data_IF_525804708634
#
_entry.id   IF_525804708634
#
_cell.length_a   1.000
_cell.length_b   1.000
_cell.length_c   1.000
_cell.angle_alpha   90.00
_cell.angle_beta   90.00
_cell.angle_gamma   90.00
#
_symmetry.space_group_name_H-M   'P 1'
#
loop_
_entity.id
_entity.type
_entity.pdbx_description
1 polymer ?
#
# COMPACT_ATOMS: atom_id res chain seq x y z
N UNK A 1 27.37 54.68 -0.14
CA UNK A 1 26.00 55.42 0.45
C UNK A 1 25.75 54.13 1.40
N UNK A 2 25.75 55.04 2.88
CA UNK A 2 24.44 54.48 4.12
C UNK A 2 23.82 52.88 4.47
N UNK A 3 24.14 52.35 5.14
CA UNK A 3 23.85 52.45 6.92
C UNK A 3 22.62 51.91 7.59
N UNK A 4 22.17 51.24 8.06
CA UNK A 4 22.54 51.44 9.79
C UNK A 4 22.42 49.94 10.52
N UNK A 5 22.87 49.64 10.85
CA UNK A 5 22.32 48.07 11.35
C UNK A 5 21.32 48.75 12.88
N UNK A 6 19.91 48.20 12.93
CA UNK A 6 19.86 48.61 14.77
C UNK A 6 18.64 46.92 14.90
N UNK A 7 19.55 46.53 16.42
CA UNK A 7 18.84 45.46 16.93
C UNK A 7 18.14 46.44 18.08
N UNK A 8 17.12 45.23 18.32
CA UNK A 8 16.58 45.34 19.69
C UNK A 8 15.23 45.90 20.11
N UNK A 9 13.73 45.83 20.05
CA UNK A 9 14.02 45.33 21.68
C UNK A 9 12.21 44.58 22.04
N UNK A 10 12.25 43.51 22.14
CA UNK A 10 11.87 42.85 23.91
C UNK A 10 10.37 43.62 24.00
N UNK A 11 9.30 42.52 24.69
CA UNK A 11 8.46 42.42 25.48
C UNK A 11 7.57 43.05 25.30
N UNK A 12 6.01 43.03 26.24
CA UNK A 12 5.57 41.95 27.00
C UNK A 12 3.74 42.04 27.25
N UNK A 13 3.21 40.99 27.98
CA UNK A 13 1.96 41.00 28.27
C UNK A 13 1.07 41.88 28.30
N UNK A 14 -0.46 41.71 28.95
CA UNK A 14 -1.62 40.82 29.31
C UNK A 14 -3.17 41.74 28.98
N UNK A 15 -3.79 40.62 29.49
CA UNK A 15 -5.11 41.07 30.13
C UNK A 15 -6.42 41.90 29.34
N UNK A 16 -7.59 41.92 28.98
CA UNK A 16 -8.60 40.91 30.34
C UNK A 16 -9.75 41.28 29.34
N UNK A 17 -11.10 40.74 29.13
CA UNK A 17 -12.07 40.40 28.95
C UNK A 17 -12.93 39.00 29.11
N UNK A 18 -13.57 39.46 30.70
CA UNK A 18 -15.19 38.63 30.59
C UNK A 18 -16.22 38.35 29.69
N UNK A 19 -16.79 37.33 29.83
CA UNK A 19 -18.35 36.79 29.59
C UNK A 19 -18.35 35.68 29.37
N UNK A 20 -19.55 34.96 30.25
CA UNK A 20 -19.60 33.65 30.34
C UNK A 20 -21.13 32.83 29.86
N UNK A 21 -20.79 31.39 29.51
CA UNK A 21 -21.40 30.67 29.41
C UNK A 21 -22.34 29.89 28.42
N UNK A 22 -22.22 28.51 28.29
CA UNK A 22 -22.90 27.88 27.71
C UNK A 22 -22.47 26.24 27.24
N UNK A 23 -22.81 24.84 28.20
CA UNK A 23 -22.66 23.85 27.47
C UNK A 23 -21.14 23.08 27.81
N UNK A 24 -21.18 22.11 29.02
CA UNK A 24 -19.74 21.50 28.85
C UNK A 24 -20.42 20.13 27.96
N UNK A 25 -19.88 19.82 26.43
CA UNK A 25 -19.61 18.54 26.45
C UNK A 25 -18.76 17.65 27.02
N UNK A 26 -19.02 16.26 27.48
CA UNK A 26 -17.97 15.70 28.39
C UNK A 26 -17.00 15.05 27.23
N UNK A 27 -16.12 14.58 28.30
CA UNK A 27 -14.78 14.47 27.32
C UNK A 27 -14.66 13.30 26.44
N UNK A 28 -14.28 13.72 25.33
CA UNK A 28 -14.07 12.53 24.34
C UNK A 28 -13.48 10.75 24.97
N UNK A 29 -14.14 9.52 25.26
CA UNK A 29 -13.93 8.21 25.29
C UNK A 29 -12.48 8.23 25.35
N UNK A 30 -12.02 7.47 25.91
CA UNK A 30 -10.07 7.42 25.44
C UNK A 30 -10.39 6.38 24.27
N UNK A 31 -9.73 6.47 23.14
CA UNK A 31 -9.50 5.86 22.05
C UNK A 31 -9.48 4.18 22.62
N UNK A 32 -10.23 3.15 22.37
CA UNK A 32 -10.48 2.00 22.99
C UNK A 32 -8.97 1.70 21.95
N UNK A 33 -8.07 0.83 22.93
CA UNK A 33 -6.61 0.54 22.23
C UNK A 33 -7.01 -0.46 21.62
N UNK A 34 -6.73 -0.51 20.10
CA UNK A 34 -6.47 -1.19 19.15
C UNK A 34 -5.80 -2.58 19.89
N UNK A 35 -6.56 -3.73 20.10
CA UNK A 35 -5.71 -4.91 20.19
C UNK A 35 -5.06 -5.05 19.32
N UNK A 36 -3.82 -5.38 19.99
CA UNK A 36 -2.37 -5.78 18.48
C UNK A 36 -3.30 -7.04 17.96
N UNK A 37 -2.83 -7.37 16.38
CA UNK A 37 -4.04 -8.24 15.73
C UNK A 37 -2.90 -9.25 15.84
N UNK A 38 -2.99 -10.23 16.62
CA UNK A 38 -2.50 -11.59 17.16
C UNK A 38 -3.11 -12.46 15.83
N UNK A 39 -2.31 -12.60 15.23
CA UNK A 39 -2.24 -13.73 13.88
C UNK A 39 -3.38 -14.09 13.50
N UNK A 40 -4.63 -13.43 13.09
CA UNK A 40 -5.70 -13.99 13.11
C UNK A 40 -6.61 -14.20 11.49
N UNK A 41 -6.96 -15.42 11.29
CA UNK A 41 -7.28 -15.75 10.25
C UNK A 41 -8.61 -14.86 9.98
N UNK A 42 -8.91 -14.08 8.93
CA UNK A 42 -9.81 -13.11 8.21
C UNK A 42 -10.78 -13.76 8.65
N UNK A 43 -12.00 -12.78 9.65
CA UNK A 43 -13.42 -13.25 9.82
C UNK A 43 -14.27 -13.61 8.79
N UNK A 44 -15.14 -14.17 9.01
CA UNK A 44 -16.15 -14.58 7.41
C UNK A 44 -16.45 -13.24 7.47
N UNK A 45 -17.07 -12.25 8.13
CA UNK A 45 -17.62 -11.15 7.78
C UNK A 45 -16.10 -10.00 6.91
N UNK A 46 -15.12 -10.06 7.06
CA UNK A 46 -14.63 -9.76 6.25
C UNK A 46 -13.99 -10.41 4.83
N UNK A 47 -14.14 -11.51 4.80
CA UNK A 47 -13.87 -12.45 3.34
C UNK A 47 -14.35 -11.64 2.15
N UNK A 48 -13.88 -11.12 1.57
CA UNK A 48 -14.58 -10.28 0.23
C UNK A 48 -15.11 -8.89 0.52
N UNK A 49 -14.49 -8.47 1.93
CA UNK A 49 -14.37 -6.82 2.19
C UNK A 49 -12.63 -6.15 2.03
N UNK A 50 -12.15 -7.33 2.88
CA UNK A 50 -10.44 -6.75 2.98
C UNK A 50 -9.76 -7.18 2.19
N UNK A 51 -8.52 -6.97 1.40
CA UNK A 51 -7.62 -7.93 0.90
C UNK A 51 -6.94 -8.52 1.60
N UNK A 52 -6.59 -9.36 1.58
CA UNK A 52 -4.87 -10.03 2.11
C UNK A 52 -3.69 -9.37 2.03
N UNK A 53 -3.85 -8.81 0.62
CA UNK A 53 -2.24 -8.15 0.26
C UNK A 53 -2.47 -6.52 0.51
N UNK A 54 -2.16 -6.55 1.63
CA UNK A 54 -1.85 -5.13 2.62
C UNK A 54 -0.46 -4.25 1.68
N UNK A 55 0.40 -4.98 1.51
CA UNK A 55 1.77 -4.38 0.68
C UNK A 55 2.35 -5.62 0.23
N UNK A 56 2.79 -5.56 -1.22
CA UNK A 56 3.65 -6.31 -1.95
C UNK A 56 4.91 -5.90 -2.60
N UNK A 57 6.26 -6.02 -2.06
CA UNK A 57 7.44 -6.06 -3.15
C UNK A 57 7.76 -6.93 -3.65
N UNK A 58 7.97 -7.26 -4.66
CA UNK A 58 8.54 -7.95 -5.33
C UNK A 58 9.54 -8.07 -6.76
N UNK A 59 9.91 -8.71 -7.13
CA UNK A 59 10.65 -8.62 -9.29
C UNK A 59 11.36 -9.94 -9.56
N UNK A 60 12.23 -9.46 -10.67
CA UNK A 60 13.09 -10.63 -11.12
C UNK A 60 14.08 -9.65 -11.83
N UNK A 61 14.68 -9.91 -12.54
CA UNK A 61 16.35 -9.38 -12.94
C UNK A 61 16.40 -8.28 -13.76
N UNK A 62 15.56 -7.44 -14.40
CA UNK A 62 15.10 -6.42 -14.87
C UNK A 62 13.98 -5.40 -14.77
N UNK A 63 13.06 -6.12 -13.43
CA UNK A 63 11.81 -5.29 -12.94
C UNK A 63 11.38 -5.94 -11.60
N UNK A 64 10.76 -4.73 -11.65
CA UNK A 64 10.05 -4.58 -10.08
C UNK A 64 8.49 -4.29 -10.25
N UNK A 65 7.82 -4.62 -9.27
CA UNK A 65 6.60 -4.60 -8.53
C UNK A 65 6.20 -4.18 -7.37
N UNK A 66 5.70 -3.37 -7.24
CA UNK A 66 5.51 -2.71 -5.98
C UNK A 66 3.42 -2.92 -5.90
N UNK A 67 3.18 -3.61 -5.17
CA UNK A 67 1.49 -2.99 -4.50
C UNK A 67 0.97 -2.54 -3.11
N UNK A 68 0.31 -2.05 -2.74
CA UNK A 68 -0.31 -1.38 -2.06
C UNK A 68 -1.50 -1.15 -2.03
N UNK A 69 -2.27 -1.61 -1.01
CA UNK A 69 -3.84 -1.62 -0.54
C UNK A 69 -4.15 0.01 -0.16
N UNK A 70 -5.45 0.28 -1.05
CA UNK A 70 -5.72 1.81 -1.03
C UNK A 70 -6.94 2.24 -0.36
N UNK A 71 -7.20 0.28 0.17
CA UNK A 71 -8.63 0.62 0.78
C UNK A 71 -9.60 -0.70 0.31
N UNK A 72 -10.10 -1.53 1.03
CA UNK A 72 -11.05 -2.63 0.94
C UNK A 72 -10.23 -3.71 -0.26
N UNK A 73 -10.33 -3.67 -1.24
CA UNK A 73 -10.62 -4.70 -1.67
C UNK A 73 -8.94 -4.33 -3.46
N UNK A 74 -8.92 -2.66 -3.44
CA UNK A 74 -8.14 -1.90 -4.71
C UNK A 74 -6.84 -1.53 -4.23
N UNK A 75 -6.08 -1.87 -5.31
CA UNK A 75 -4.47 -1.96 -4.45
C UNK A 75 -4.06 -0.73 -5.58
N UNK A 76 -3.07 0.37 -5.24
CA UNK A 76 -1.96 0.94 -6.57
C UNK A 76 -1.36 0.12 -6.81
N UNK A 77 -0.96 0.09 -8.15
CA UNK A 77 0.15 -0.46 -8.36
C UNK A 77 1.64 0.47 -9.18
N UNK A 78 2.48 -0.18 -8.77
CA UNK A 78 3.92 0.16 -9.97
C UNK A 78 5.06 -1.12 -10.01
N UNK A 79 4.86 -0.54 -11.52
CA UNK A 79 5.61 -1.83 -12.15
C UNK A 79 6.70 -1.10 -12.78
N UNK A 80 7.95 -1.39 -12.55
CA UNK A 80 9.40 -1.18 -13.08
C UNK A 80 9.78 -2.25 -13.86
N UNK A 81 10.08 -1.54 -15.41
CA UNK A 81 11.18 -2.23 -16.06
C UNK A 81 12.27 -1.24 -16.15
N UNK A 82 13.59 -1.52 -16.24
CA UNK A 82 14.60 -1.02 -16.52
C UNK A 82 14.62 0.81 -16.28
N UNK A 83 14.53 1.81 -16.63
CA UNK A 83 14.09 3.04 -16.02
C UNK A 83 12.98 3.48 -16.09
N UNK A 84 12.14 2.85 -17.14
CA UNK A 84 10.95 3.03 -16.76
C UNK A 84 9.75 2.51 -15.70
N UNK A 85 8.93 3.70 -15.09
CA UNK A 85 7.72 2.95 -13.97
C UNK A 85 6.78 3.41 -14.19
N UNK A 86 5.67 2.64 -14.74
CA UNK A 86 4.35 2.67 -15.03
C UNK A 86 3.48 2.54 -13.77
N UNK A 87 2.63 3.45 -13.41
CA UNK A 87 1.59 3.15 -12.51
C UNK A 87 1.07 2.15 -12.77
N UNK A 88 -0.60 1.63 -12.27
CA UNK A 88 -1.51 0.98 -11.98
C UNK A 88 -2.51 0.78 -10.97
N UNK A 89 -3.53 0.42 -11.66
CA UNK A 89 -4.62 -0.13 -10.41
C UNK A 89 -4.93 -1.42 -10.86
N UNK A 90 -5.22 -2.41 -9.30
CA UNK A 90 -5.68 -3.60 -9.77
C UNK A 90 -6.76 -3.42 -8.24
N UNK A 91 -7.55 -4.70 -8.50
CA UNK A 91 -8.73 -4.97 -7.53
C UNK A 91 -7.90 -6.87 -7.07
N UNK A 92 -8.34 -6.69 -5.73
CA UNK A 92 -8.17 -8.16 -5.19
C UNK A 92 -9.40 -9.25 -6.00
N UNK A 93 -8.79 -9.95 -6.83
CA UNK A 93 -10.18 -11.30 -7.01
C UNK A 93 -10.03 -12.58 -6.17
N UNK A 94 -11.05 -12.41 -4.99
CA UNK A 94 -10.98 -13.58 -4.38
C UNK A 94 -11.20 -15.18 -5.51
N UNK A 95 -10.40 -15.94 -5.40
CA UNK A 95 -10.66 -16.86 -5.69
C UNK A 95 -11.92 -17.89 -5.91
N UNK A 96 -12.68 -18.03 -6.92
CA UNK A 96 -14.24 -18.58 -6.78
C UNK A 96 -14.01 -20.08 -6.44
N UNK A 97 -14.07 -20.19 -5.31
CA UNK A 97 -13.70 -21.70 -4.66
C UNK A 97 -12.68 -22.72 -5.65
N UNK A 98 -12.08 -23.32 -4.24
CA UNK A 98 -11.09 -24.55 -4.59
C UNK A 98 -9.92 -23.48 -4.65
N UNK A 99 -9.41 -22.06 -4.73
CA UNK A 99 -7.89 -21.87 -4.66
C UNK A 99 -7.40 -22.15 -3.31
N UNK A 100 -6.01 -22.60 -3.54
CA UNK A 100 -5.20 -23.20 -2.35
C UNK A 100 -4.88 -22.03 -1.43
N UNK A 101 -4.81 -22.51 -0.19
CA UNK A 101 -4.67 -21.49 0.33
C UNK A 101 -2.88 -20.60 0.47
N UNK A 102 -2.97 -19.56 0.33
CA UNK A 102 -1.77 -18.59 -0.51
C UNK A 102 -1.67 -18.08 -1.70
N UNK A 103 -2.55 -18.51 -2.71
CA UNK A 103 -2.64 -18.08 -3.79
C UNK A 103 -3.60 -16.44 -3.90
N UNK A 104 -3.27 -15.98 -4.10
CA UNK A 104 -3.72 -14.22 -4.33
C UNK A 104 -3.88 -13.98 -5.79
N UNK A 105 -4.75 -13.16 -6.35
CA UNK A 105 -5.10 -12.77 -7.75
C UNK A 105 -5.37 -11.45 -7.34
N UNK A 106 -5.18 -10.27 -8.47
CA UNK A 106 -5.04 -9.23 -8.71
C UNK A 106 -5.42 -9.00 -10.12
N UNK A 107 -6.53 -8.13 -10.64
CA UNK A 107 -6.56 -7.62 -11.99
C UNK A 107 -7.22 -6.45 -11.83
N UNK A 108 -6.85 -5.31 -13.00
CA UNK A 108 -7.03 -4.17 -13.23
C UNK A 108 -6.28 -3.77 -14.31
N UNK A 109 -5.35 -2.44 -14.23
CA UNK A 109 -4.38 -1.44 -15.15
C UNK A 109 -3.65 -1.01 -14.94
N UNK A 110 -2.57 -1.26 -16.30
CA UNK A 110 -1.47 -0.61 -15.71
C UNK A 110 -1.43 0.95 -17.01
N UNK A 111 -1.34 1.45 -16.64
CA UNK A 111 -1.43 2.94 -17.51
C UNK A 111 0.40 3.00 -17.56
N UNK A 112 0.53 2.70 -18.92
CA UNK A 112 1.75 2.85 -19.90
C UNK A 112 1.24 3.97 -21.08
N UNK A 113 2.83 5.06 -21.23
CA UNK A 113 2.92 6.10 -22.18
C UNK A 113 2.23 5.71 -23.60
N UNK A 114 2.16 4.26 -24.08
CA UNK A 114 1.83 3.45 -24.81
C UNK A 114 -0.03 3.73 -24.98
N UNK A 115 -0.42 3.93 -23.93
CA UNK A 115 -2.06 3.29 -23.37
C UNK A 115 -2.01 2.48 -22.41
N UNK A 116 -3.67 2.67 -21.80
CA UNK A 116 -3.82 1.29 -20.97
C UNK A 116 -3.74 0.17 -21.64
N UNK A 117 -3.35 -0.67 -20.39
CA UNK A 117 -3.45 -2.13 -20.80
C UNK A 117 -3.77 -2.86 -19.60
N UNK A 118 -5.01 -4.25 -19.81
CA UNK A 118 -4.65 -4.70 -18.77
C UNK A 118 -3.77 -5.61 -18.30
N UNK A 119 -4.18 -6.21 -16.91
CA UNK A 119 -2.58 -6.34 -15.92
C UNK A 119 -3.45 -7.69 -15.14
N UNK A 120 -2.64 -8.43 -15.31
CA UNK A 120 -3.41 -9.88 -13.83
C UNK A 120 -1.71 -9.74 -13.15
N UNK A 121 -1.67 -10.34 -12.29
CA UNK A 121 -1.17 -10.23 -10.76
C UNK A 121 -1.18 -11.49 -9.99
N UNK A 122 -0.56 -12.25 -10.10
CA UNK A 122 -0.58 -13.83 -9.56
C UNK A 122 0.71 -13.71 -7.92
N UNK A 123 -0.04 -13.63 -7.04
CA UNK A 123 0.88 -14.54 -6.00
C UNK A 123 0.71 -15.82 -5.42
N UNK A 124 1.86 -16.51 -5.09
CA UNK A 124 1.79 -17.96 -4.61
C UNK A 124 2.64 -17.96 -3.55
N UNK A 125 2.09 -18.33 -2.26
CA UNK A 125 3.15 -18.71 -0.96
C UNK A 125 4.17 -19.65 -2.07
N UNK A 126 4.85 -19.38 -1.66
CA UNK A 126 5.91 -21.10 -1.87
C UNK A 126 7.20 -20.31 -1.92
N UNK A 127 8.55 -21.35 -1.52
CA UNK A 127 9.81 -21.03 -1.74
C UNK A 127 10.11 -20.38 -3.58
N UNK A 128 10.75 -19.15 -3.29
CA UNK A 128 11.14 -18.71 -4.71
C UNK A 128 12.44 -18.20 -4.44
N UNK A 129 13.51 -18.80 -4.85
CA UNK A 129 14.74 -18.58 -5.12
C UNK A 129 15.47 -17.54 -6.45
N UNK A 130 15.64 -15.97 -6.22
CA UNK A 130 16.28 -15.44 -7.22
C UNK A 130 17.59 -15.55 -7.61
N UNK A 131 18.26 -15.09 -8.41
CA UNK A 131 19.44 -15.22 -9.27
C UNK A 131 20.89 -15.35 -8.50
N UNK A 132 20.20 -14.29 -7.00
CA UNK A 132 20.91 -13.85 -6.55
C UNK A 132 21.01 -14.98 -5.48
N UNK A 133 20.57 -16.13 -4.88
CA UNK A 133 20.21 -17.33 -4.51
C UNK A 133 19.65 -16.56 -3.52
N UNK A 134 19.22 -15.96 -2.84
CA UNK A 134 18.35 -15.40 -1.93
C UNK A 134 16.57 -16.07 -2.02
N UNK A 135 16.25 -16.52 -1.07
CA UNK A 135 15.02 -17.49 -0.47
C UNK A 135 13.99 -16.05 -0.24
N UNK A 136 12.76 -15.91 -1.15
CA UNK A 136 11.55 -15.15 -1.11
C UNK A 136 10.29 -15.74 -0.65
N UNK A 137 9.62 -15.90 0.21
CA UNK A 137 8.22 -16.93 0.57
C UNK A 137 7.28 -16.65 -0.39
N UNK A 138 7.22 -15.64 -1.58
CA UNK A 138 6.41 -16.15 -2.35
C UNK A 138 6.83 -15.70 -3.48
N UNK A 139 6.18 -16.28 -4.61
CA UNK A 139 6.44 -16.13 -6.62
C UNK A 139 5.17 -14.93 -7.05
N UNK A 140 5.37 -14.22 -7.53
CA UNK A 140 5.22 -13.47 -8.53
C UNK A 140 4.95 -14.03 -9.66
N UNK A 141 3.77 -13.44 -10.59
CA UNK A 141 3.66 -13.77 -12.00
C UNK A 141 2.87 -12.46 -12.17
N UNK A 142 3.31 -11.88 -13.33
CA UNK A 142 2.74 -10.38 -13.91
C UNK A 142 2.25 -10.84 -15.34
N UNK A 143 1.52 -10.83 -15.55
CA UNK A 143 1.03 -10.55 -17.38
C UNK A 143 -0.02 -9.01 -17.65
N UNK A 144 0.88 -8.92 -18.62
CA UNK A 144 0.04 -7.15 -19.10
C UNK A 144 -0.15 -7.85 -20.71
N UNK A 145 -1.33 -6.73 -21.16
CA UNK A 145 -1.83 -7.43 -22.49
C UNK A 145 -0.78 -6.59 -23.60
N UNK A 146 -0.65 -7.43 -24.57
CA UNK A 146 0.76 -7.33 -25.64
C UNK A 146 2.39 -7.07 -24.72
N UNK A 147 2.67 -8.02 -23.85
CA UNK A 147 4.05 -7.72 -23.25
C UNK A 147 4.44 -9.01 -22.52
N UNK A 148 5.28 -9.26 -22.25
CA UNK A 148 6.17 -10.53 -22.21
C UNK A 148 5.41 -11.05 -20.38
N UNK A 149 4.93 -11.93 -20.21
CA UNK A 149 5.03 -12.31 -18.76
C UNK A 149 5.95 -12.85 -17.96
N UNK A 150 6.34 -11.88 -16.61
CA UNK A 150 6.99 -11.46 -16.04
C UNK A 150 7.02 -12.62 -14.57
N UNK A 151 7.65 -12.98 -14.61
CA UNK A 151 8.13 -14.31 -13.05
C UNK A 151 9.01 -13.76 -12.22
N UNK A 152 8.85 -13.72 -10.84
CA UNK A 152 9.63 -13.11 -9.87
C UNK A 152 9.55 -13.84 -8.66
N UNK A 153 9.99 -13.53 -7.77
CA UNK A 153 10.38 -13.97 -6.41
C UNK A 153 9.67 -12.34 -5.43
N UNK A 154 9.32 -12.43 -4.03
CA UNK A 154 9.07 -11.34 -3.55
C UNK A 154 8.20 -11.88 -2.23
N UNK A 155 7.51 -10.63 -1.84
CA UNK A 155 7.43 -10.65 0.16
C UNK A 155 6.32 -9.43 0.29
N UNK A 156 5.19 -9.95 1.01
CA UNK A 156 3.96 -9.32 1.81
C UNK A 156 4.49 -8.52 2.18
N UNK A 157 4.78 -7.20 2.79
CA UNK A 157 5.13 -6.17 3.42
C UNK A 157 4.12 -6.20 4.56
N UNK A 158 3.89 -6.63 5.94
CA UNK A 158 3.18 -6.10 6.83
C UNK A 158 3.04 -4.71 7.22
#
# INVERSE_FOLDING_TARGET
>A
MRGCRFALVLAILAAAGCGSRGGDPAPPAPLASVPAAEHGKLGTDQVGVLSPVAAFEGGGADWRIEIRADGGLRHGVRLQRGATGDPGSARYRPAAGTAAPGEHRLEGTLYTASGDRAMRIELQRGECRDAAAHTWPWRVRVEVDGLPSLHGCGELAQ
#
